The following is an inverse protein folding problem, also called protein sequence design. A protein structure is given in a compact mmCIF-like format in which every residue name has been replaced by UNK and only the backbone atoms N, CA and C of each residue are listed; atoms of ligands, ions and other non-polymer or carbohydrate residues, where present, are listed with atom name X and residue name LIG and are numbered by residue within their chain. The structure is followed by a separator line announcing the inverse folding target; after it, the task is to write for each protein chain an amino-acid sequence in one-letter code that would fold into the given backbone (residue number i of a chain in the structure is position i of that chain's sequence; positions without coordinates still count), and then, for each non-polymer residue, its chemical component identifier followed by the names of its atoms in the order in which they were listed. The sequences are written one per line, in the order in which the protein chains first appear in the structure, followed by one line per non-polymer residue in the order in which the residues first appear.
data_IF_738503190481
#
_entry.id   IF_738503190481
#
_cell.length_a   1.000
_cell.length_b   1.000
_cell.length_c   1.000
_cell.angle_alpha   90.00
_cell.angle_beta   90.00
_cell.angle_gamma   90.00
#
_symmetry.space_group_name_H-M   'P 1'
#
loop_
_entity.id
_entity.type
_entity.pdbx_description
1 polymer ?
#
# COMPACT_ATOMS: atom_id res chain seq x y z
N UNK A 1 -13.39 -6.19 -2.16
CA UNK A 1 -12.61 -4.60 -2.59
C UNK A 1 -12.37 -3.58 -1.74
N UNK A 2 -13.77 -3.51 -1.25
CA UNK A 2 -13.85 -2.21 -0.32
C UNK A 2 -13.30 -2.21 1.34
N UNK A 3 -12.96 -3.58 1.39
CA UNK A 3 -12.59 -3.78 2.94
C UNK A 3 -11.23 -3.78 2.65
N UNK A 4 -10.42 -4.70 1.74
CA UNK A 4 -8.83 -4.43 1.60
C UNK A 4 -8.40 -3.06 1.09
N UNK A 5 -8.85 -2.07 0.25
CA UNK A 5 -8.61 -0.77 0.24
C UNK A 5 -9.01 -0.22 1.90
N UNK A 6 -9.36 -0.24 2.69
CA UNK A 6 -10.19 0.72 4.11
C UNK A 6 -8.28 0.00 4.53
N UNK A 7 -8.35 -1.74 4.78
CA UNK A 7 -7.03 -1.70 5.42
C UNK A 7 -5.58 -1.72 4.88
N UNK A 8 -5.93 -1.23 3.61
CA UNK A 8 -4.52 -0.97 3.11
C UNK A 8 -4.24 0.98 3.04
N UNK A 9 -5.80 1.64 3.70
CA UNK A 9 -5.52 3.15 3.87
C UNK A 9 -4.71 3.12 5.14
N UNK A 10 -5.31 2.47 6.07
CA UNK A 10 -4.80 2.34 7.73
C UNK A 10 -3.55 1.58 7.55
N UNK A 11 -3.25 1.22 6.90
CA UNK A 11 -1.72 0.15 6.44
C UNK A 11 -0.83 1.64 6.04
N UNK A 12 -1.36 2.16 5.21
CA UNK A 12 -0.41 3.20 4.66
C UNK A 12 -0.43 4.81 5.72
N UNK A 13 -1.26 4.58 6.65
CA UNK A 13 -1.19 5.39 7.95
C UNK A 13 0.14 5.15 8.94
N UNK A 14 -0.14 3.59 9.01
CA UNK A 14 0.81 3.05 9.70
C UNK A 14 1.91 2.72 9.84
N UNK A 15 2.39 2.37 8.61
CA UNK A 15 3.76 2.58 7.87
C UNK A 15 3.90 3.82 7.65
N UNK A 16 3.75 5.30 7.61
CA UNK A 16 3.84 6.19 7.60
C UNK A 16 4.42 6.90 8.90
N UNK A 17 4.09 6.10 10.32
CA UNK A 17 4.86 6.53 11.60
C UNK A 17 5.99 5.80 11.76
N UNK A 18 6.11 4.44 11.23
CA UNK A 18 7.18 3.87 11.43
C UNK A 18 8.23 4.43 10.26
N UNK A 19 8.87 5.40 11.02
CA UNK A 19 10.26 5.91 10.65
C UNK A 19 11.39 5.62 10.78
N UNK A 20 11.82 4.01 10.54
CA UNK A 20 12.91 3.55 10.45
C UNK A 20 12.79 1.73 10.47
N UNK A 21 13.98 1.98 9.35
CA UNK A 21 15.32 0.96 8.98
C UNK A 21 14.37 -0.04 8.09
N UNK A 22 13.02 -0.57 7.45
CA UNK A 22 12.61 -1.40 6.68
C UNK A 22 12.01 -1.27 5.13
N UNK A 23 11.76 -0.10 5.24
CA UNK A 23 11.28 0.47 3.76
C UNK A 23 12.40 1.27 3.56
N UNK A 24 13.11 0.90 2.18
CA UNK A 24 14.30 1.97 1.22
C UNK A 24 13.53 3.33 1.31
N UNK A 25 13.50 4.35 1.67
CA UNK A 25 13.32 5.64 2.05
C UNK A 25 12.78 5.93 0.43
N UNK A 26 11.38 5.44 0.25
CA UNK A 26 10.99 5.96 -0.96
C UNK A 26 10.59 7.26 -1.55
N UNK A 27 11.12 7.23 -2.93
CA UNK A 27 11.13 8.40 -3.51
C UNK A 27 10.06 9.46 -3.47
N UNK A 28 8.99 8.96 -2.87
CA UNK A 28 7.62 9.87 -2.76
C UNK A 28 7.71 10.29 -1.53
N UNK A 29 7.90 11.63 -1.52
CA UNK A 29 6.90 12.51 0.13
C UNK A 29 6.01 11.47 0.79
N UNK A 30 6.44 11.14 2.07
CA UNK A 30 5.26 11.16 2.94
C UNK A 30 5.01 11.79 3.86
N UNK A 31 3.15 13.11 3.41
CA UNK A 31 2.88 13.82 4.14
C UNK A 31 2.68 13.35 5.71
N UNK A 32 3.56 13.95 6.81
CA UNK A 32 3.66 13.81 8.18
C UNK A 32 2.66 14.71 8.43
N UNK A 33 1.22 14.26 9.01
CA UNK A 33 0.02 14.96 8.95
C UNK A 33 -0.81 14.78 10.63
N UNK A 34 -0.36 16.36 11.38
CA UNK A 34 -0.40 16.42 12.35
C UNK A 34 -2.03 16.61 13.05
N UNK A 35 -2.93 15.37 12.51
CA UNK A 35 -3.80 15.22 13.44
C UNK A 35 -4.78 13.70 13.59
N UNK A 36 -4.14 12.65 14.35
CA UNK A 36 -4.77 11.74 14.59
C UNK A 36 -6.49 11.15 14.54
N UNK A 37 -7.01 11.32 13.71
CA UNK A 37 -8.68 11.01 13.32
C UNK A 37 -8.23 10.38 12.22
N UNK A 38 -7.14 9.27 11.35
CA UNK A 38 -6.80 8.55 10.13
C UNK A 38 -7.18 7.20 10.72
N UNK A 39 -8.00 6.30 9.84
CA UNK A 39 -8.35 5.08 10.62
C UNK A 39 -6.49 4.33 10.59
N UNK A 40 -5.63 3.82 11.94
CA UNK A 40 -5.01 2.88 11.86
C UNK A 40 -5.53 1.40 12.34
N UNK A 41 -4.87 0.14 11.71
CA UNK A 41 -4.76 -1.35 12.35
C UNK A 41 -3.74 -1.29 13.34
N UNK A 42 -4.68 -2.32 14.17
CA UNK A 42 -3.35 -2.92 15.03
C UNK A 42 -2.23 -3.65 15.02
N UNK A 43 -0.83 -3.57 15.49
CA UNK A 43 0.32 -4.13 14.72
C UNK A 43 0.43 -5.31 13.96
N UNK A 44 -0.28 -6.22 14.92
CA UNK A 44 -0.61 -7.70 14.37
C UNK A 44 -1.32 -7.38 12.74
N UNK A 45 -2.38 -6.90 12.36
CA UNK A 45 -3.25 -6.74 11.38
C UNK A 45 -2.44 -5.73 9.83
N UNK A 46 -1.52 -4.85 10.92
CA UNK A 46 -0.37 -4.26 9.88
C UNK A 46 0.44 -5.21 9.28
N UNK A 47 0.75 -5.92 10.79
CA UNK A 47 1.88 -6.60 9.89
C UNK A 47 1.89 -7.63 8.77
N UNK A 48 0.42 -8.32 9.01
CA UNK A 48 0.01 -9.34 7.71
C UNK A 48 -0.15 -8.16 7.05
N UNK A 49 -0.91 -7.42 7.01
CA UNK A 49 -0.72 -6.38 5.42
C UNK A 49 0.64 -5.86 4.59
N UNK A 50 1.74 -5.46 5.67
CA UNK A 50 3.02 -5.30 5.36
C UNK A 50 3.45 -6.76 4.60
N UNK A 51 3.62 -7.59 5.50
CA UNK A 51 3.89 -8.90 4.86
C UNK A 51 3.40 -9.08 3.28
N UNK A 52 2.10 -9.24 3.65
CA UNK A 52 1.29 -8.96 1.85
C UNK A 52 2.13 -8.26 0.75
N UNK A 53 1.98 -7.26 1.35
CA UNK A 53 2.61 -5.98 0.49
C UNK A 53 3.92 -6.58 -0.38
N UNK A 54 4.84 -6.67 0.96
CA UNK A 54 6.46 -6.99 0.60
C UNK A 54 6.31 -8.16 -0.12
N UNK A 55 5.61 -9.24 0.03
CA UNK A 55 5.53 -10.13 -1.01
C UNK A 55 5.42 -9.82 -2.58
N UNK A 56 4.37 -9.03 -2.71
CA UNK A 56 3.89 -8.22 -3.73
C UNK A 56 4.99 -8.17 -4.74
N UNK A 57 5.91 -7.50 -4.13
CA UNK A 57 7.52 -6.78 -4.59
C UNK A 57 8.30 -8.17 -5.06
N UNK A 58 8.00 -9.38 -5.04
CA UNK A 58 8.78 -10.43 -5.59
C UNK A 58 7.91 -10.69 -6.75
N UNK A 59 6.92 -10.55 -7.30
CA UNK A 59 5.71 -10.74 -8.12
C UNK A 59 5.59 -9.83 -9.32
N UNK A 60 5.44 -8.80 -9.01
CA UNK A 60 4.46 -7.43 -9.25
C UNK A 60 5.37 -6.35 -8.58
N UNK A 61 7.12 -5.85 -8.91
CA UNK A 61 7.75 -5.18 -8.69
C UNK A 61 6.89 -3.54 -8.86
N UNK A 62 6.60 -3.24 -9.92
CA UNK A 62 5.44 -2.26 -10.09
C UNK A 62 4.36 -2.15 -9.24
N UNK A 63 3.81 -2.62 -9.16
CA UNK A 63 2.33 -3.04 -8.38
C UNK A 63 2.79 -2.58 -7.09
N UNK A 64 3.57 -2.74 -6.67
CA UNK A 64 4.36 -2.64 -5.38
C UNK A 64 4.59 -1.19 -4.85
N UNK A 65 5.36 -0.85 -6.14
CA UNK A 65 5.40 0.75 -6.53
C UNK A 65 4.68 1.76 -5.75
N UNK A 66 3.29 1.26 -7.00
CA UNK A 66 2.01 1.70 -6.93
C UNK A 66 1.06 1.57 -5.73
N UNK A 67 1.29 0.94 -5.38
CA UNK A 67 0.76 0.45 -4.28
C UNK A 67 1.32 1.56 -2.78
N UNK A 68 2.68 1.44 -2.62
CA UNK A 68 3.17 2.04 -1.99
C UNK A 68 3.11 3.81 -2.37
N UNK A 69 3.08 3.77 -3.13
CA UNK A 69 2.80 5.57 -3.87
C UNK A 69 1.25 6.02 -3.39
N UNK A 70 0.32 5.22 -3.71
CA UNK A 70 -0.83 5.54 -3.58
C UNK A 70 -1.18 5.24 -2.11
N UNK A 71 -0.88 4.35 -1.39
CA UNK A 71 -1.22 4.20 0.23
C UNK A 71 -0.73 4.91 1.27
N UNK A 72 0.82 4.82 1.06
CA UNK A 72 1.79 5.37 1.94
C UNK A 72 2.07 6.86 1.43
N UNK A 73 2.09 7.59 0.33
CA UNK A 73 2.34 8.44 -0.46
C UNK A 73 1.14 9.30 -0.37
N UNK A 74 0.65 8.64 -0.41
CA UNK A 74 -1.22 9.69 -0.99
C UNK A 74 -0.73 10.33 -2.23
N UNK A 75 0.04 9.72 -3.05
CA UNK A 75 -0.28 10.03 -4.56
C UNK A 75 -1.18 9.76 -5.30
N UNK A 76 -2.01 10.51 -6.00
CA UNK A 76 -3.36 9.99 -6.43
C UNK A 76 -2.71 9.34 -8.41
N UNK A 77 -3.52 8.50 -8.50
CA UNK A 77 -2.92 7.70 -10.31
C UNK A 77 -2.95 8.52 -10.94
N UNK A 78 -3.80 9.80 -11.11
CA UNK A 78 -2.67 10.78 -12.22
C UNK A 78 -1.49 11.25 -12.10
N UNK A 79 -0.87 11.79 -10.73
CA UNK A 79 0.18 12.13 -9.91
C UNK A 79 1.49 10.68 -10.46
N UNK A 80 1.10 9.03 -10.07
CA UNK A 80 1.93 8.55 -10.58
C UNK A 80 1.71 8.09 -12.52
N UNK A 81 0.80 7.85 -12.85
CA UNK A 81 0.57 8.14 -14.20
C UNK A 81 1.82 9.02 -15.16
N UNK A 82 1.91 10.06 -14.53
CA UNK A 82 2.67 11.28 -15.30
C UNK A 82 4.35 10.81 -15.04
N UNK A 83 4.73 10.25 -13.47
CA UNK A 83 5.80 9.87 -13.49
C UNK A 83 6.19 8.97 -13.77
N UNK A 84 5.32 7.89 -14.57
CA UNK A 84 5.31 6.58 -15.21
C UNK A 84 5.89 6.98 -16.76
N UNK A 85 4.98 8.13 -17.16
CA UNK A 85 5.04 8.43 -18.46
C UNK A 85 3.87 7.75 -19.15
N UNK A 86 2.67 6.93 -17.89
CA UNK A 86 1.15 6.29 -18.22
C UNK A 86 -0.16 6.78 -18.26
N UNK A 87 -0.77 6.78 -19.08
CA UNK A 87 -2.18 6.49 -18.64
C UNK A 87 -2.66 6.34 -17.66
N UNK A 88 -3.38 7.15 -16.15
CA UNK A 88 -3.88 7.04 -15.02
C UNK A 88 -4.80 5.55 -15.25
N UNK A 89 -5.35 5.28 -15.82
CA UNK A 89 -6.47 3.84 -16.69
C UNK A 89 -5.42 3.11 -16.09
N UNK A 90 -4.25 3.09 -17.10
CA UNK A 90 -3.08 1.73 -16.37
C UNK A 90 -2.54 1.40 -15.15
N UNK A 91 -2.39 2.72 -14.70
CA UNK A 91 -2.55 3.03 -13.11
C UNK A 91 -2.95 2.66 -12.62
N UNK A 92 -4.57 2.61 -12.87
CA UNK A 92 -5.32 1.99 -11.82
C UNK A 92 -5.89 0.87 -11.95
N UNK A 93 -5.75 0.13 -13.14
CA UNK A 93 -6.03 -1.01 -13.12
C UNK A 93 -4.94 -2.24 -12.80
N UNK A 94 -3.43 -1.69 -13.06
CA UNK A 94 -2.61 -2.01 -11.86
C UNK A 94 -2.93 -2.05 -10.26
N UNK A 95 -3.17 -1.03 -9.70
CA UNK A 95 -3.45 -1.01 -8.47
C UNK A 95 -4.52 -1.79 -8.31
N UNK A 96 -5.95 -2.06 -9.14
CA UNK A 96 -6.67 -3.16 -8.74
C UNK A 96 -6.24 -4.45 -8.68
N UNK A 97 -5.76 -4.47 -9.62
CA UNK A 97 -4.75 -6.04 -9.80
C UNK A 97 -4.22 -6.37 -8.90
N UNK A 98 -2.91 -5.08 -8.08
CA UNK A 98 -2.37 -5.45 -7.06
C UNK A 98 -2.97 -5.56 -5.26
N UNK A 99 -4.08 -4.24 -5.25
CA UNK A 99 -5.22 -5.30 -4.32
C UNK A 99 -5.98 -6.61 -3.95
N UNK A 100 -5.88 -6.84 -5.16
CA UNK A 100 -6.64 -8.05 -5.35
C UNK A 100 -5.59 -9.37 -4.72
N UNK A 101 -4.43 -9.36 -5.48
CA UNK A 101 -3.71 -9.86 -5.03
C UNK A 101 -3.45 -10.03 -3.47
N UNK A 102 -2.96 -8.96 -2.92
CA UNK A 102 -2.77 -8.48 -1.41
C UNK A 102 -4.04 -8.77 -0.71
N UNK A 103 -5.62 -8.93 -1.23
CA UNK A 103 -6.66 -9.33 -0.58
C UNK A 103 -6.58 -10.95 -0.38
N UNK A 104 -6.31 -11.35 -1.52
CA UNK A 104 -5.88 -13.38 -1.43
C UNK A 104 -5.22 -13.57 -0.63
N UNK A 105 -3.86 -12.74 -0.50
CA UNK A 105 -2.56 -13.29 0.48
C UNK A 105 -3.12 -13.06 1.92
N UNK A 106 -3.48 -11.88 2.20
CA UNK A 106 -4.14 -11.61 3.36
C UNK A 106 -4.68 -12.60 3.60
N UNK A 107 -5.76 -13.13 3.39
CA UNK A 107 -7.21 -14.24 3.17
C UNK A 107 -6.48 -15.72 4.04
N UNK A 108 -5.35 -15.68 3.19
CA UNK A 108 -4.63 -16.74 3.08
C UNK A 108 -3.87 -17.37 4.43
N UNK A 109 -3.25 -15.64 4.72
CA UNK A 109 -2.91 -15.86 6.30
C UNK A 109 -3.77 -15.76 7.29
N UNK A 110 -4.61 -15.40 7.28
CA UNK A 110 -6.29 -15.82 8.43
C UNK A 110 -6.51 -17.40 8.47
N UNK A 111 -6.53 -18.10 7.47
CA UNK A 111 -6.81 -19.74 7.12
C UNK A 111 -5.93 -20.86 7.52
N UNK A 112 -4.24 -19.43 8.19
CA UNK A 112 -3.56 -20.84 8.98
C UNK A 112 -2.71 -20.56 10.34
N UNK A 113 -4.40 -20.42 10.84
CA UNK A 113 -3.83 -20.23 12.44
C UNK A 113 -5.26 -21.57 12.77
#
# INVERSE_FOLDING_TARGET
MKEIRYRLTAWGNWAGTRVGTEYPVSSWPVPMASSDIRPMLPDNEAEKVDRAVARLKHFDSLGYEIVVAYYRGKASCRAIGRHLGRKHDYVSALLSRSEAYIAGQVDAFSERI
#
